data_IF_470716065720
#
_entry.id   IF_470716065720
#
_cell.length_a   1.000
_cell.length_b   1.000
_cell.length_c   1.000
_cell.angle_alpha   90.00
_cell.angle_beta   90.00
_cell.angle_gamma   90.00
#
_symmetry.space_group_name_H-M   'P 1'
#
loop_
_entity.id
_entity.type
_entity.pdbx_description
1 polymer ?
#
# COMPACT_ATOMS: atom_id res chain seq x y z
N UNK A 1 -0.28 2.62 16.36
CA UNK A 1 1.30 2.74 16.03
C UNK A 1 1.13 3.58 15.40
N UNK A 2 1.78 4.81 15.18
CA UNK A 2 2.11 5.47 13.73
C UNK A 2 3.50 4.65 12.76
N UNK A 3 3.22 4.37 11.40
CA UNK A 3 3.84 4.47 10.74
C UNK A 3 3.99 5.66 10.12
N UNK A 4 5.68 6.26 9.53
CA UNK A 4 6.12 7.61 9.21
C UNK A 4 6.65 6.82 8.12
N UNK A 5 6.21 7.50 6.99
CA UNK A 5 6.59 7.37 5.32
C UNK A 5 7.90 8.22 4.86
N UNK A 6 9.16 7.49 4.87
CA UNK A 6 10.68 7.96 4.22
C UNK A 6 10.56 7.54 3.24
N UNK A 7 10.93 8.54 2.45
CA UNK A 7 11.70 8.36 0.94
C UNK A 7 12.98 9.01 0.51
N UNK A 8 13.73 8.14 -0.19
CA UNK A 8 14.85 8.01 -0.36
C UNK A 8 15.65 8.49 -1.51
N UNK A 9 15.05 8.73 -2.44
CA UNK A 9 15.42 9.17 -4.05
C UNK A 9 16.21 10.63 -4.08
N UNK A 10 15.63 11.37 -3.43
CA UNK A 10 16.23 12.89 -2.85
C UNK A 10 16.93 13.10 -1.63
N UNK A 11 17.28 11.92 -0.88
CA UNK A 11 17.79 12.30 0.32
C UNK A 11 19.41 11.24 0.43
N UNK A 12 20.22 11.96 1.00
CA UNK A 12 21.42 11.46 1.28
C UNK A 12 21.46 10.63 3.04
N UNK A 13 22.66 10.02 3.10
CA UNK A 13 22.06 9.39 4.67
C UNK A 13 22.04 10.64 5.61
N UNK A 14 22.53 11.88 5.53
CA UNK A 14 22.95 12.48 6.83
C UNK A 14 21.49 12.84 6.80
N UNK A 15 20.26 13.41 5.77
CA UNK A 15 18.87 13.65 5.68
C UNK A 15 18.20 12.27 6.35
N UNK A 16 18.68 10.82 6.09
CA UNK A 16 17.91 10.14 6.84
C UNK A 16 17.83 9.84 7.99
N UNK A 17 19.41 10.21 8.60
CA UNK A 17 19.49 9.84 9.37
C UNK A 17 18.69 10.93 10.59
N UNK A 18 19.00 12.04 10.09
CA UNK A 18 17.90 13.27 10.84
C UNK A 18 16.84 13.12 10.68
N UNK A 19 16.23 12.19 9.82
CA UNK A 19 14.78 11.89 9.71
C UNK A 19 14.51 11.03 10.73
N UNK A 20 15.54 9.61 11.17
CA UNK A 20 14.72 8.30 11.93
C UNK A 20 15.04 8.92 13.35
N UNK A 21 16.05 9.94 13.89
CA UNK A 21 16.35 10.88 14.85
C UNK A 21 15.06 11.68 15.75
N UNK A 22 14.99 12.53 14.84
CA UNK A 22 13.65 13.03 14.63
C UNK A 22 11.67 12.04 15.11
N UNK A 23 12.03 11.07 14.31
CA UNK A 23 11.03 10.13 14.64
C UNK A 23 11.21 9.17 15.94
N UNK A 24 12.53 8.78 16.36
CA UNK A 24 12.49 8.52 17.38
C UNK A 24 12.21 9.58 18.60
N UNK A 25 12.57 10.96 18.41
CA UNK A 25 12.05 11.63 19.59
C UNK A 25 10.47 11.67 19.20
N UNK A 26 10.05 11.74 18.34
CA UNK A 26 8.26 11.88 18.37
C UNK A 26 7.99 10.26 19.08
N UNK A 27 8.83 9.63 19.41
CA UNK A 27 7.96 8.08 19.68
C UNK A 27 7.26 6.98 18.27
N UNK A 28 7.64 7.44 17.15
CA UNK A 28 7.78 6.41 16.24
C UNK A 28 8.64 5.49 16.16
N UNK A 29 7.65 4.60 16.18
CA UNK A 29 8.59 3.20 16.08
C UNK A 29 8.25 2.08 14.86
N UNK A 30 7.92 2.62 14.11
CA UNK A 30 7.47 1.99 12.83
C UNK A 30 7.84 3.27 11.10
N UNK A 31 8.71 2.72 10.22
CA UNK A 31 8.27 3.59 8.42
C UNK A 31 8.09 2.24 7.53
N UNK A 32 7.28 3.65 7.17
CA UNK A 32 6.98 2.98 5.30
C UNK A 32 8.26 3.49 4.73
N UNK A 33 9.21 2.52 4.23
CA UNK A 33 10.23 2.62 3.40
C UNK A 33 10.10 2.51 1.94
N UNK A 34 9.89 4.08 1.40
CA UNK A 34 10.08 4.04 -0.07
C UNK A 34 11.02 4.60 -0.84
N UNK A 35 11.06 4.06 -2.18
CA UNK A 35 12.05 4.80 -2.63
C UNK A 35 11.81 6.15 -3.50
N UNK A 36 10.30 6.31 -3.58
CA UNK A 36 9.72 7.98 -3.96
C UNK A 36 9.45 7.64 -5.50
N UNK A 37 9.19 8.70 -6.04
CA UNK A 37 8.75 9.17 -7.07
C UNK A 37 10.07 9.80 -7.85
N UNK A 38 10.39 9.88 -9.27
CA UNK A 38 11.17 10.81 -10.19
C UNK A 38 10.10 12.27 -10.61
N UNK A 39 10.57 13.23 -10.17
CA UNK A 39 10.38 14.53 -9.95
C UNK A 39 10.69 15.21 -11.42
N UNK A 40 10.18 15.53 -12.06
CA UNK A 40 10.61 16.60 -13.21
C UNK A 40 11.70 17.67 -12.99
N UNK A 41 12.67 17.33 -13.75
CA UNK A 41 13.82 18.49 -13.44
C UNK A 41 14.47 18.71 -12.24
N UNK A 42 14.20 17.58 -11.35
CA UNK A 42 15.40 17.08 -10.25
C UNK A 42 16.19 16.10 -10.22
N UNK A 43 17.88 16.13 -9.67
CA UNK A 43 18.48 15.46 -9.99
C UNK A 43 18.32 14.48 -8.51
N UNK A 44 18.56 13.03 -9.19
CA UNK A 44 18.47 11.69 -7.88
C UNK A 44 19.80 11.83 -7.04
N UNK A 45 19.87 12.54 -5.53
CA UNK A 45 21.08 12.00 -4.95
C UNK A 45 22.15 10.60 -5.51
N UNK A 46 21.80 9.39 -5.70
CA UNK A 46 22.25 8.30 -6.19
C UNK A 46 22.59 7.40 -5.04
N UNK A 47 22.37 7.78 -3.50
CA UNK A 47 22.79 6.88 -2.72
C UNK A 47 21.95 5.58 -2.67
N UNK A 48 21.20 5.97 -2.47
CA UNK A 48 19.94 5.23 -2.32
C UNK A 48 18.65 4.89 -3.73
N UNK A 49 19.44 3.80 -4.51
CA UNK A 49 18.34 3.64 -5.75
C UNK A 49 17.18 3.14 -5.69
N UNK A 50 16.74 2.27 -4.36
CA UNK A 50 15.91 1.22 -4.42
C UNK A 50 15.64 1.23 -3.21
N UNK A 51 14.12 1.28 -2.89
CA UNK A 51 13.69 1.33 -1.54
C UNK A 51 14.75 0.25 -0.45
N UNK A 52 14.78 -1.22 -1.39
CA UNK A 52 15.83 -2.19 -0.46
C UNK A 52 17.03 -1.94 0.10
N UNK A 53 17.76 -0.62 -0.68
CA UNK A 53 19.15 0.19 -0.44
C UNK A 53 18.69 0.68 1.31
N UNK A 54 17.44 1.75 0.83
CA UNK A 54 17.13 2.07 2.34
C UNK A 54 16.67 1.10 3.41
N UNK A 55 15.86 -0.23 3.01
CA UNK A 55 15.54 -0.76 4.24
C UNK A 55 16.75 -1.71 4.66
N UNK A 56 17.76 -1.95 3.67
CA UNK A 56 19.32 -2.14 4.34
C UNK A 56 19.79 -1.06 5.71
N UNK A 57 20.21 0.25 5.23
CA UNK A 57 20.07 1.19 5.53
C UNK A 57 19.59 1.21 7.15
N UNK A 58 18.82 1.47 6.89
CA UNK A 58 17.79 1.83 8.75
C UNK A 58 17.87 0.47 9.55
N UNK A 59 17.82 -1.18 8.78
CA UNK A 59 18.36 -1.91 9.69
C UNK A 59 19.34 -2.34 10.46
N UNK A 60 20.52 -1.39 9.50
CA UNK A 60 21.79 -1.36 10.27
C UNK A 60 22.28 -0.05 11.31
N UNK A 61 21.08 0.88 11.06
CA UNK A 61 21.32 2.48 12.07
C UNK A 61 20.09 2.24 13.36
N UNK A 62 19.29 1.85 12.83
CA UNK A 62 18.10 1.68 14.03
C UNK A 62 17.47 0.24 14.11
N UNK A 63 18.24 -0.91 14.52
CA UNK A 63 17.89 -2.39 13.99
C UNK A 63 16.11 -2.43 14.80
N UNK A 64 15.60 -2.20 16.23
CA UNK A 64 14.67 -2.22 16.70
C UNK A 64 13.67 -1.27 15.71
N UNK A 65 13.80 -0.45 14.83
CA UNK A 65 12.61 0.52 13.48
C UNK A 65 11.89 -0.99 13.18
N UNK A 66 10.52 -1.00 13.16
CA UNK A 66 9.87 -2.20 11.83
C UNK A 66 9.65 -1.25 11.11
N UNK A 67 10.18 -1.73 9.72
CA UNK A 67 10.37 -1.25 8.51
C UNK A 67 9.40 -2.30 7.57
N UNK A 68 8.32 -1.10 7.22
CA UNK A 68 7.33 -1.49 5.98
C UNK A 68 7.92 -1.17 4.87
N UNK A 69 7.56 -1.69 3.31
CA UNK A 69 7.70 -1.83 2.44
C UNK A 69 6.43 -1.90 1.66
N UNK A 70 6.63 -1.25 0.27
CA UNK A 70 5.59 -1.37 -0.56
C UNK A 70 5.58 -2.30 -1.21
N UNK A 71 4.57 -3.44 -1.52
CA UNK A 71 4.28 -4.15 -3.05
C UNK A 71 2.94 -3.70 -3.17
N UNK A 72 2.99 -4.59 -4.92
CA UNK A 72 1.82 -4.47 -6.55
C UNK A 72 1.49 -5.16 -6.72
N UNK A 73 -0.17 -5.65 -6.15
CA UNK A 73 -0.92 -6.80 -6.50
C UNK A 73 -0.78 -7.00 -8.42
N UNK A 74 -1.21 -5.70 -8.76
CA UNK A 74 -0.74 -6.22 -10.03
C UNK A 74 0.99 -5.25 -10.80
N UNK A 75 1.81 -5.92 -10.35
CA UNK A 75 2.94 -5.33 -10.95
C UNK A 75 3.33 -3.84 -10.74
N UNK A 76 4.72 -3.30 -10.46
CA UNK A 76 5.54 -2.41 -10.37
C UNK A 76 5.31 -2.01 -11.73
N UNK A 77 5.19 -0.47 -12.05
CA UNK A 77 4.76 -0.43 -13.62
C UNK A 77 6.56 -0.18 -14.40
N UNK A 78 7.48 -0.60 -13.40
CA UNK A 78 9.03 -0.33 -13.78
C UNK A 78 9.53 -1.84 -14.36
N UNK A 79 8.68 -2.61 -13.26
CA UNK A 79 8.92 -4.08 -13.64
C UNK A 79 8.88 -4.69 -15.05
N UNK A 80 9.26 -5.82 -15.59
CA UNK A 80 8.65 -5.87 -17.50
C UNK A 80 7.72 -7.12 -16.64
N UNK A 81 7.73 -7.76 -15.90
CA UNK A 81 6.68 -8.88 -15.42
C UNK A 81 6.27 -9.19 -13.46
N UNK A 82 5.33 -9.54 -13.54
CA UNK A 82 4.76 -9.77 -12.28
C UNK A 82 6.10 -10.44 -11.04
N UNK A 83 6.38 -11.44 -12.07
CA UNK A 83 7.84 -12.64 -11.45
C UNK A 83 8.68 -11.63 -11.24
N UNK A 84 9.20 -10.76 -11.70
CA UNK A 84 10.38 -10.02 -11.54
C UNK A 84 9.88 -8.77 -10.16
N UNK A 85 8.60 -8.38 -10.35
CA UNK A 85 8.41 -7.95 -9.21
C UNK A 85 8.28 -8.54 -7.97
N UNK A 86 8.23 -9.91 -7.92
CA UNK A 86 8.35 -10.60 -6.94
C UNK A 86 9.66 -10.75 -6.50
N UNK A 87 10.39 -11.14 -7.06
CA UNK A 87 12.13 -10.99 -6.69
C UNK A 87 12.64 -9.73 -6.37
N UNK A 88 12.17 -8.44 -6.93
CA UNK A 88 12.24 -7.72 -6.12
C UNK A 88 11.96 -7.20 -5.02
N UNK A 89 10.42 -7.62 -4.60
CA UNK A 89 9.93 -7.75 -3.51
C UNK A 89 10.80 -8.33 -2.65
N UNK A 90 11.22 -9.76 -2.57
CA UNK A 90 12.38 -10.51 -2.13
C UNK A 90 13.09 -10.08 -1.52
N UNK A 91 14.10 -9.46 -2.39
CA UNK A 91 15.21 -8.69 -1.91
C UNK A 91 14.76 -7.46 -1.30
N UNK A 92 14.14 -6.72 -1.23
CA UNK A 92 13.37 -6.11 -0.04
C UNK A 92 13.26 -6.36 1.26
N UNK A 93 11.94 -7.84 0.88
CA UNK A 93 12.06 -8.46 2.81
C UNK A 93 13.55 -8.96 2.81
N UNK A 94 14.60 -9.16 2.22
CA UNK A 94 15.65 -9.91 2.60
C UNK A 94 16.86 -8.82 3.49
N UNK A 95 16.21 -7.83 2.71
CA UNK A 95 17.13 -6.77 3.06
C UNK A 95 16.79 -6.24 4.59
N UNK A 96 15.62 -7.35 4.83
CA UNK A 96 14.86 -6.19 6.63
C UNK A 96 13.52 -5.79 6.50
N UNK A 97 12.95 -5.76 5.68
CA UNK A 97 11.45 -5.21 5.69
C UNK A 97 10.67 -6.53 6.39
N UNK A 98 9.84 -6.01 7.33
CA UNK A 98 9.27 -6.75 8.30
C UNK A 98 7.81 -6.87 7.89
N UNK A 99 7.07 -6.19 7.53
CA UNK A 99 5.73 -6.18 6.87
C UNK A 99 5.53 -5.29 5.51
N UNK A 100 4.57 -5.39 4.64
CA UNK A 100 4.28 -5.23 3.27
C UNK A 100 2.89 -4.62 3.45
N UNK A 101 2.89 -3.74 2.41
CA UNK A 101 1.50 -2.87 2.37
C UNK A 101 1.24 -2.73 1.08
N UNK A 102 0.25 -3.08 0.87
CA UNK A 102 -0.11 -3.38 -1.17
C UNK A 102 -0.40 -1.58 -1.67
N UNK A 103 0.34 -1.55 -2.55
CA UNK A 103 -0.72 -0.69 -3.52
C UNK A 103 -1.66 -1.00 -3.61
N UNK A 104 -2.81 -0.07 -4.01
CA UNK A 104 -4.08 -0.20 -4.16
C UNK A 104 -4.55 -1.20 -5.10
N UNK A 105 -5.84 -1.82 -5.05
CA UNK A 105 -6.47 -2.65 -6.37
C UNK A 105 -7.55 -2.94 -6.03
N UNK A 106 -8.64 -3.13 -7.43
CA UNK A 106 -9.92 -3.03 -7.23
C UNK A 106 -10.44 -4.14 -7.53
N UNK A 107 -9.90 -5.54 -7.92
CA UNK A 107 -10.43 -6.98 -7.47
C UNK A 107 -9.36 -7.23 -6.73
N UNK A 108 -9.95 -8.21 -5.54
CA UNK A 108 -8.97 -9.48 -4.73
C UNK A 108 -8.58 -10.49 -5.32
N UNK A 109 -8.94 -10.34 -6.20
CA UNK A 109 -8.43 -12.04 -7.86
C UNK A 109 -7.32 -11.37 -7.83
N UNK A 110 -6.86 -10.03 -7.98
CA UNK A 110 -5.39 -9.88 -8.61
C UNK A 110 -4.65 -9.42 -7.13
N UNK A 111 -5.11 -9.42 -6.14
CA UNK A 111 -4.32 -9.87 -4.81
C UNK A 111 -4.47 -10.92 -3.90
N UNK A 112 -4.98 -12.01 -4.22
CA UNK A 112 -4.75 -13.23 -4.36
C UNK A 112 -3.76 -13.92 -5.13
N UNK A 113 -4.12 -13.69 -6.20
CA UNK A 113 -2.89 -14.10 -7.13
C UNK A 113 -1.75 -13.28 -6.95
N UNK A 114 -1.23 -12.37 -6.68
CA UNK A 114 -0.08 -11.55 -5.78
C UNK A 114 0.29 -12.80 -5.28
N UNK A 115 -0.68 -12.72 -3.97
CA UNK A 115 -0.55 -12.97 -2.48
C UNK A 115 0.45 -14.97 -2.62
N UNK A 116 -0.14 -15.87 -3.81
CA UNK A 116 -0.10 -16.82 -3.63
C UNK A 116 1.36 -17.02 -4.43
N UNK A 117 1.94 -16.02 -4.96
CA UNK A 117 3.16 -15.72 -6.39
C UNK A 117 3.90 -15.53 -4.86
N UNK A 118 3.63 -14.53 -4.18
CA UNK A 118 4.50 -14.01 -3.03
C UNK A 118 5.02 -15.12 -1.72
N UNK A 119 4.10 -16.04 -1.92
CA UNK A 119 4.35 -17.14 -0.49
C UNK A 119 5.24 -18.16 -1.28
N UNK A 120 4.88 -18.12 -2.50
CA UNK A 120 5.56 -19.20 -3.04
C UNK A 120 7.12 -18.99 -3.41
N UNK A 121 7.41 -17.70 -3.63
CA UNK A 121 8.38 -17.03 -3.65
C UNK A 121 9.44 -16.79 -2.09
N UNK A 122 8.65 -17.46 -1.06
CA UNK A 122 9.55 -17.44 0.10
C UNK A 122 9.25 -16.31 1.02
N UNK A 123 8.08 -15.16 0.59
CA UNK A 123 8.26 -14.06 1.53
C UNK A 123 6.84 -14.61 2.48
N UNK A 124 7.24 -14.39 3.74
CA UNK A 124 6.49 -14.74 4.93
C UNK A 124 5.90 -13.92 6.16
N UNK A 125 6.44 -12.25 5.31
CA UNK A 125 6.28 -11.22 6.51
C UNK A 125 4.54 -11.01 6.04
N UNK A 126 3.65 -10.25 7.11
CA UNK A 126 2.48 -9.83 7.16
C UNK A 126 2.65 -9.38 5.36
N UNK A 127 1.24 -9.01 4.93
CA UNK A 127 1.22 -8.37 4.03
C UNK A 127 -0.19 -8.02 3.84
N UNK A 128 -0.15 -6.52 4.11
CA UNK A 128 -1.58 -5.53 4.26
C UNK A 128 -2.34 -5.00 2.84
N UNK A 129 -3.23 -5.93 2.92
CA UNK A 129 -4.33 -5.59 1.66
C UNK A 129 -4.36 -3.54 1.66
N UNK A 130 -4.21 -3.18 0.46
CA UNK A 130 -4.14 -1.98 0.21
C UNK A 130 -5.79 -1.29 -0.58
N UNK A 131 -6.55 -0.45 0.38
CA UNK A 131 -7.93 -0.45 -0.18
C UNK A 131 -8.30 1.03 -0.31
N UNK A 132 -8.63 1.29 -1.30
CA UNK A 132 -9.02 3.05 -1.72
C UNK A 132 -10.30 3.02 -2.14
N UNK A 133 -11.08 3.52 -1.15
CA UNK A 133 -12.63 4.13 -1.31
C UNK A 133 -12.80 4.95 -2.79
N UNK A 134 -13.62 4.62 -3.49
CA UNK A 134 -14.02 5.57 -4.52
C UNK A 134 -14.98 6.51 -3.82
N UNK A 135 -14.20 7.57 -4.85
CA UNK A 135 -14.85 8.81 -4.24
C UNK A 135 -15.41 9.84 -5.46
N UNK A 136 -14.90 9.37 -6.71
CA UNK A 136 -15.07 10.27 -8.03
C UNK A 136 -14.78 9.70 -9.44
N UNK A 137 -15.52 9.29 -10.56
CA UNK A 137 -14.99 8.20 -11.12
C UNK A 137 -13.73 8.85 -12.22
N UNK A 138 -13.63 10.19 -12.15
CA UNK A 138 -12.11 10.65 -12.39
C UNK A 138 -11.45 10.59 -11.59
N UNK A 139 -11.28 10.50 -10.58
CA UNK A 139 -10.02 10.29 -9.49
C UNK A 139 -9.43 9.01 -9.55
N UNK A 140 -10.48 7.74 -9.63
CA UNK A 140 -10.31 6.88 -9.47
C UNK A 140 -10.09 6.38 -11.15
N UNK A 141 -10.26 6.61 -12.33
CA UNK A 141 -9.96 6.81 -13.85
C UNK A 141 -7.97 6.91 -13.95
N UNK A 142 -7.86 7.84 -13.63
CA UNK A 142 -6.44 8.57 -13.08
C UNK A 142 -5.71 7.66 -12.19
N UNK A 143 -6.12 7.36 -11.13
CA UNK A 143 -5.43 6.72 -9.73
C UNK A 143 -4.90 5.63 -10.53
N UNK A 144 -6.16 4.62 -11.40
CA UNK A 144 -5.86 3.33 -12.14
C UNK A 144 -4.79 3.31 -12.86
N UNK A 145 -4.76 4.47 -14.08
CA UNK A 145 -3.94 5.08 -14.89
C UNK A 145 -2.30 5.26 -14.33
N UNK A 146 -2.71 5.85 -13.44
CA UNK A 146 -1.12 5.71 -12.62
C UNK A 146 -0.24 4.79 -12.04
N UNK A 147 -0.94 4.24 -11.39
CA UNK A 147 -0.81 2.87 -10.99
C UNK A 147 -0.70 1.52 -11.46
N UNK A 148 -1.27 1.44 -13.08
CA UNK A 148 -1.63 0.08 -13.72
C UNK A 148 -2.41 -0.44 -13.05
N UNK A 149 -2.93 0.24 -12.73
CA UNK A 149 -4.07 -0.35 -11.71
C UNK A 149 -5.54 -0.86 -12.77
N UNK A 150 -5.92 -2.41 -12.64
CA UNK A 150 -7.50 -3.02 -13.54
C UNK A 150 -8.65 -1.97 -13.06
N UNK A 151 -9.46 -1.54 -13.64
CA UNK A 151 -11.13 -0.93 -13.03
C UNK A 151 -11.69 -2.25 -13.99
N UNK A 152 -12.32 -3.24 -12.34
CA UNK A 152 -13.25 -4.60 -12.77
C UNK A 152 -14.71 -3.76 -13.62
N UNK A 153 -15.42 -4.79 -14.24
CA UNK A 153 -16.56 -4.48 -14.97
C UNK A 153 -17.62 -3.72 -14.37
N UNK A 154 -17.70 -4.63 -12.70
CA UNK A 154 -18.91 -4.26 -11.63
C UNK A 154 -18.38 -3.01 -10.82
N UNK A 155 -16.95 -2.52 -10.62
CA UNK A 155 -16.71 -1.20 -10.83
C UNK A 155 -16.76 0.11 -11.68
N UNK A 156 -16.65 -0.09 -13.14
CA UNK A 156 -16.67 0.42 -14.15
C UNK A 156 -18.11 1.01 -13.99
N UNK A 157 -19.32 -0.01 -14.20
CA UNK A 157 -20.25 -0.03 -14.15
C UNK A 157 -20.97 0.75 -13.37
N UNK A 158 -20.26 1.08 -11.93
CA UNK A 158 -20.75 2.08 -11.06
C UNK A 158 -20.31 3.51 -11.08
N UNK A 159 -19.24 3.59 -11.62
CA UNK A 159 -18.44 4.80 -12.03
C UNK A 159 -19.36 5.61 -13.47
N UNK A 160 -19.84 4.76 -14.05
CA UNK A 160 -20.29 5.26 -15.08
C UNK A 160 -21.81 5.47 -15.05
N UNK A 161 -22.22 4.87 -14.02
CA UNK A 161 -23.83 5.26 -13.45
C UNK A 161 -23.69 6.66 -12.81
N UNK A 162 -23.04 6.82 -12.29
CA UNK A 162 -23.05 8.10 -11.06
C UNK A 162 -22.00 9.14 -11.45
N UNK A 163 -21.46 9.23 -12.18
CA UNK A 163 -20.21 9.72 -12.61
C UNK A 163 -20.78 11.26 -12.70
N UNK A 164 -21.95 11.99 -12.71
CA UNK A 164 -22.42 13.08 -12.35
C UNK A 164 -23.13 13.63 -11.13
N UNK A 165 -22.88 12.28 -10.37
CA UNK A 165 -23.55 12.23 -9.15
C UNK A 165 -22.84 12.01 -7.39
N UNK A 166 -22.20 12.35 -7.74
CA UNK A 166 -20.86 12.33 -6.72
C UNK A 166 -21.33 12.08 -5.48
N UNK A 167 -22.78 11.64 -5.01
CA UNK A 167 -22.84 11.83 -3.80
C UNK A 167 -23.53 10.07 -3.76
N UNK A 168 -24.33 9.65 -4.67
CA UNK A 168 -24.35 8.15 -5.07
C UNK A 168 -23.47 7.61 -5.11
N UNK A 169 -22.33 8.21 -6.17
CA UNK A 169 -21.02 7.49 -6.37
C UNK A 169 -20.69 7.23 -5.43
N UNK A 170 -20.45 8.50 -4.01
CA UNK A 170 -19.57 7.94 -2.52
C UNK A 170 -20.54 6.74 -2.22
N UNK A 171 -21.53 6.78 -2.17
CA UNK A 171 -22.33 5.35 -1.54
C UNK A 171 -21.70 4.20 -1.75
N UNK A 172 -21.80 4.10 -2.94
CA UNK A 172 -21.30 3.09 -3.80
C UNK A 172 -20.24 2.94 -3.85
N UNK A 173 -18.80 3.28 -3.38
CA UNK A 173 -18.03 2.93 -2.82
C UNK A 173 -17.61 2.72 -1.74
N UNK A 174 -18.07 3.60 -0.77
CA UNK A 174 -18.33 2.69 0.36
C UNK A 174 -18.58 1.19 0.41
N UNK A 175 -19.63 0.66 -0.28
CA UNK A 175 -20.53 -0.46 -0.28
C UNK A 175 -19.34 -1.38 -1.17
N UNK A 176 -18.91 -1.06 -2.35
CA UNK A 176 -17.64 -1.47 -2.73
C UNK A 176 -16.61 -2.04 -1.75
N UNK A 177 -16.13 -1.23 -1.08
CA UNK A 177 -14.92 -0.98 -0.39
C UNK A 177 -15.08 -1.77 0.74
N UNK A 178 -16.01 -1.55 1.57
CA UNK A 178 -16.72 -3.00 2.46
C UNK A 178 -16.96 -3.91 1.87
N UNK A 179 -17.14 -4.24 1.29
CA UNK A 179 -17.92 -6.02 0.35
C UNK A 179 -16.45 -6.13 0.07
N UNK A 180 -14.94 -5.39 -0.67
CA UNK A 180 -13.95 -5.81 -0.90
C UNK A 180 -13.10 -6.25 0.73
N UNK A 181 -13.52 -5.67 1.65
CA UNK A 181 -12.91 -5.83 2.85
C UNK A 181 -13.23 -6.87 3.60
N UNK A 182 -14.60 -7.44 3.02
CA UNK A 182 -14.99 -8.60 4.26
C UNK A 182 -14.94 -9.96 3.64
N UNK A 183 -14.38 -9.76 2.00
CA UNK A 183 -14.07 -11.01 1.05
C UNK A 183 -12.70 -11.00 1.53
N UNK A 184 -11.70 -9.99 1.80
CA UNK A 184 -10.55 -10.48 1.87
C UNK A 184 -10.13 -11.22 3.45
N UNK A 185 -10.90 -10.10 4.33
CA UNK A 185 -11.53 -11.35 6.04
C UNK A 185 -11.55 -12.63 6.28
N UNK A 186 -12.30 -12.49 5.09
CA UNK A 186 -12.96 -14.00 4.88
C UNK A 186 -12.13 -15.03 4.26
N UNK A 187 -10.72 -14.88 3.70
CA UNK A 187 -10.25 -15.15 3.11
C UNK A 187 -8.57 -15.14 3.90
N UNK A 188 -8.74 -14.61 5.23
CA UNK A 188 -7.92 -14.84 6.46
C UNK A 188 -6.81 -14.02 5.73
N UNK A 189 -6.98 -12.45 5.29
CA UNK A 189 -5.70 -11.87 4.94
C UNK A 189 -5.38 -11.41 5.97
N UNK A 190 -3.53 -10.75 6.44
CA UNK A 190 -2.81 -10.56 7.46
C UNK A 190 -3.72 -9.55 7.95
N UNK A 191 -3.57 -8.32 7.30
CA UNK A 191 -4.18 -7.02 7.74
C UNK A 191 -5.07 -6.31 6.72
N UNK A 192 -5.84 -4.85 6.41
CA UNK A 192 -6.20 -4.32 5.72
C UNK A 192 -5.60 -3.09 5.86
N UNK A 193 -5.32 -2.31 4.90
CA UNK A 193 -4.52 -0.44 4.77
C UNK A 193 -5.81 0.22 4.00
N UNK A 194 -6.06 1.30 4.59
CA UNK A 194 -7.25 1.75 4.06
C UNK A 194 -6.88 3.01 4.03
N UNK A 195 -6.77 3.53 2.65
CA UNK A 195 -6.30 5.34 1.94
C UNK A 195 -7.53 5.97 2.53
N UNK A 196 -7.30 6.52 3.34
CA UNK A 196 -8.16 7.78 3.91
C UNK A 196 -8.11 8.33 2.97
N UNK A 197 -7.44 9.13 2.50
CA UNK A 197 -6.86 9.97 1.56
C UNK A 197 -7.37 12.06 1.92
N UNK A 198 -7.43 11.56 3.50
CA UNK A 198 -7.40 12.51 4.70
C UNK A 198 -9.20 12.84 5.01
N UNK A 199 -10.07 11.98 4.03
CA UNK A 199 -11.56 11.90 4.02
C UNK A 199 -12.04 10.92 5.68
N UNK A 200 -11.99 11.50 6.79
CA UNK A 200 -11.87 10.50 8.23
C UNK A 200 -13.25 10.65 7.84
N UNK A 201 -14.32 11.04 7.15
CA UNK A 201 -16.38 10.62 7.25
C UNK A 201 -16.22 9.01 6.64
N UNK A 202 -15.50 8.82 5.13
CA UNK A 202 -15.55 8.22 4.56
C UNK A 202 -14.83 6.69 5.38
N UNK A 203 -13.84 7.17 5.84
CA UNK A 203 -13.18 5.77 6.52
C UNK A 203 -14.03 5.29 8.03
N UNK A 204 -14.10 6.09 8.61
CA UNK A 204 -15.51 6.21 9.93
C UNK A 204 -16.50 5.15 8.96
N UNK A 205 -17.13 5.36 8.22
CA UNK A 205 -18.15 4.61 7.35
C UNK A 205 -18.34 3.37 7.13
N UNK A 206 -16.88 3.26 6.34
CA UNK A 206 -16.81 1.82 6.08
C UNK A 206 -16.06 1.10 7.12
N UNK A 207 -14.89 1.63 8.05
CA UNK A 207 -14.82 0.72 9.44
C UNK A 207 -16.23 0.22 9.99
N UNK A 208 -17.24 1.08 10.25
CA UNK A 208 -18.84 0.87 10.99
C UNK A 208 -19.32 -0.12 9.80
N UNK A 209 -18.79 -0.64 9.07
CA UNK A 209 -19.70 -1.58 8.00
C UNK A 209 -18.42 -2.94 8.28
N UNK A 210 -17.45 -2.98 8.78
CA UNK A 210 -16.21 -3.84 8.64
C UNK A 210 -16.08 -4.38 9.64
N UNK A 211 -16.42 -3.68 11.15
CA UNK A 211 -15.74 -3.81 12.40
C UNK A 211 -15.77 -4.79 13.06
N UNK A 212 -17.33 -5.48 12.95
CA UNK A 212 -17.68 -6.63 13.45
C UNK A 212 -16.98 -7.95 12.68
N UNK A 213 -16.30 -7.97 11.81
CA UNK A 213 -15.63 -8.80 10.91
C UNK A 213 -14.30 -9.45 11.52
N UNK A 214 -13.59 -8.12 11.68
CA UNK A 214 -12.20 -8.02 12.34
C UNK A 214 -12.34 -9.11 14.12
N UNK A 215 -13.86 -8.43 14.78
CA UNK A 215 -13.68 -8.49 16.17
C UNK A 215 -14.21 -10.13 16.27
N UNK A 216 -14.79 -10.57 15.46
CA UNK A 216 -15.28 -12.38 15.50
C UNK A 216 -14.45 -13.28 14.98
N UNK A 217 -12.90 -12.40 14.70
CA UNK A 217 -11.90 -13.65 14.51
C UNK A 217 -10.95 -14.04 15.80
N UNK A 218 -11.70 -13.47 17.16
CA UNK A 218 -11.04 -13.97 18.17
C UNK A 218 -11.34 -14.77 18.88
N UNK A 219 -12.11 -16.51 18.29
CA UNK A 219 -12.52 -17.46 18.75
C UNK A 219 -11.45 -18.36 18.42
#
# INVERSE_FOLDING_TARGET
>A
LPISHLTALYSDKAKIDEALDMFEEAGVSAVLALRGDYIDGEQAVGEFNHASDLVSYIRSVKPDLKVFGACYPEGHYQADTIDQDIENLKIKVDAGATHLISQLFYDNEDFYRFLDKARAAGITVPIEAGIMPVRGAKSVRRMAERNASRIPDKLNTLLNKWEDDIQSLRTAGILYASEQIADLVAHGVDGVHLYSMNHPATTRRIWRNTEPLFLGTQG
#
